data_IF_549869333911
#
_entry.id   IF_549869333911
#
_cell.length_a   1.000
_cell.length_b   1.000
_cell.length_c   1.000
_cell.angle_alpha   90.00
_cell.angle_beta   90.00
_cell.angle_gamma   90.00
#
_symmetry.space_group_name_H-M   'P 1'
#
loop_
_entity.id
_entity.type
_entity.pdbx_description
1 polymer ?
#
# COMPACT_ATOMS: atom_id res chain seq x y z
N UNK A 1 -41.48 -30.77 8.42
CA UNK A 1 -39.96 -31.30 8.65
C UNK A 1 -39.51 -31.80 7.16
N UNK A 2 -38.44 -31.73 6.59
CA UNK A 2 -37.59 -32.56 5.71
C UNK A 2 -38.19 -33.60 4.78
N UNK A 3 -37.01 -33.84 3.55
CA UNK A 3 -36.23 -32.95 2.84
C UNK A 3 -36.80 -33.07 1.19
N UNK A 4 -36.49 -32.11 0.33
CA UNK A 4 -36.00 -32.60 -0.77
C UNK A 4 -35.45 -31.27 -1.80
N UNK A 5 -34.41 -31.70 -2.12
CA UNK A 5 -34.14 -31.75 -3.77
C UNK A 5 -32.28 -31.59 -3.59
N UNK A 6 -31.60 -32.59 -3.99
CA UNK A 6 -30.70 -32.55 -5.03
C UNK A 6 -29.37 -32.17 -4.93
N UNK A 7 -28.47 -33.22 -4.49
CA UNK A 7 -27.07 -33.00 -4.96
C UNK A 7 -27.12 -32.35 -6.03
N UNK A 8 -25.98 -31.75 -6.10
CA UNK A 8 -25.23 -30.74 -7.30
C UNK A 8 -23.76 -30.87 -6.78
N UNK A 9 -22.48 -32.33 -6.66
CA UNK A 9 -21.19 -31.34 -7.05
C UNK A 9 -20.97 -31.18 -7.67
N UNK A 10 -20.52 -29.77 -7.81
CA UNK A 10 -20.17 -29.17 -9.11
C UNK A 10 -18.80 -28.39 -8.16
N UNK A 11 -17.46 -29.43 -8.30
CA UNK A 11 -16.02 -29.40 -8.11
C UNK A 11 -15.80 -28.87 -9.55
N UNK A 12 -15.89 -27.58 -8.97
CA UNK A 12 -14.77 -26.32 -10.51
C UNK A 12 -13.45 -27.10 -10.22
N UNK A 13 -13.38 -28.17 -11.19
CA UNK A 13 -11.96 -28.28 -11.57
C UNK A 13 -11.55 -27.38 -12.97
N UNK A 14 -11.00 -26.27 -12.32
CA UNK A 14 -10.25 -25.11 -12.98
C UNK A 14 -8.70 -26.23 -13.18
N UNK A 15 -9.01 -26.45 -14.91
CA UNK A 15 -7.43 -27.57 -15.22
C UNK A 15 -6.29 -26.58 -15.31
N UNK A 16 -5.52 -25.98 -14.53
CA UNK A 16 -4.47 -25.43 -14.53
C UNK A 16 -3.70 -26.39 -13.37
N UNK A 17 -3.03 -27.74 -13.93
CA UNK A 17 -2.03 -27.92 -13.30
C UNK A 17 -1.13 -27.47 -13.29
N UNK A 18 -0.89 -26.85 -11.63
CA UNK A 18 0.77 -26.43 -11.25
C UNK A 18 0.71 -27.19 -9.68
N UNK A 19 1.19 -28.47 -9.98
CA UNK A 19 1.62 -29.29 -9.35
C UNK A 19 2.35 -28.78 -7.56
N UNK A 20 2.14 -28.61 -6.76
CA UNK A 20 2.91 -28.85 -5.45
C UNK A 20 1.98 -29.35 -4.01
N UNK A 21 2.14 -30.48 -3.81
CA UNK A 21 1.59 -30.90 -2.21
C UNK A 21 2.00 -30.38 -1.57
N UNK A 22 1.66 -30.31 -0.59
CA UNK A 22 1.75 -29.51 0.80
C UNK A 22 0.54 -29.23 1.41
N UNK A 23 -0.01 -30.21 2.29
CA UNK A 23 -0.72 -29.60 3.38
C UNK A 23 -0.15 -28.93 4.34
N UNK A 24 -1.75 -27.72 4.47
CA UNK A 24 -1.36 -26.93 5.60
C UNK A 24 -3.18 -26.56 5.96
N UNK A 25 -3.64 -27.03 7.05
CA UNK A 25 -4.55 -26.30 7.83
C UNK A 25 -3.55 -25.44 8.98
N UNK A 26 -3.08 -24.28 8.81
CA UNK A 26 -2.90 -23.32 9.83
C UNK A 26 -3.40 -21.79 9.90
N UNK A 27 -4.43 -21.85 10.43
CA UNK A 27 -5.15 -20.22 10.43
C UNK A 27 -3.96 -19.01 10.40
N UNK A 28 -5.03 -18.46 9.27
CA UNK A 28 -5.05 -16.75 9.34
C UNK A 28 -3.77 -15.83 10.08
N UNK A 29 -2.38 -16.47 9.56
CA UNK A 29 -1.54 -15.96 10.08
C UNK A 29 -1.15 -14.25 8.96
N UNK A 30 -1.18 -14.67 7.76
CA UNK A 30 -0.97 -14.67 6.16
C UNK A 30 -1.75 -12.76 6.56
N UNK A 31 -3.14 -12.71 6.48
CA UNK A 31 -4.12 -11.48 6.47
C UNK A 31 -2.88 -9.91 6.92
N UNK A 32 -2.57 -10.28 8.45
CA UNK A 32 -1.53 -9.45 8.44
C UNK A 32 -0.28 -8.95 8.38
N UNK A 33 0.44 -9.82 7.74
CA UNK A 33 1.55 -9.45 6.95
C UNK A 33 1.61 -8.98 5.21
N UNK A 34 0.52 -9.66 4.96
CA UNK A 34 0.13 -8.98 3.29
C UNK A 34 -0.18 -7.52 3.75
N UNK A 35 -1.05 -7.14 5.07
CA UNK A 35 -1.38 -5.92 4.46
C UNK A 35 -0.68 -4.74 5.51
N UNK A 36 0.33 -5.56 5.73
CA UNK A 36 1.61 -4.70 6.55
C UNK A 36 2.83 -4.41 5.23
N UNK A 37 3.19 -5.68 4.22
CA UNK A 37 3.62 -5.23 3.39
C UNK A 37 3.37 -4.56 2.18
N UNK A 38 1.62 -4.29 1.67
CA UNK A 38 1.11 -3.36 1.10
C UNK A 38 1.33 -1.68 1.45
N UNK A 39 1.23 -1.79 3.16
CA UNK A 39 1.25 -0.73 3.68
C UNK A 39 2.69 0.20 3.37
N UNK A 40 3.78 -0.55 3.63
CA UNK A 40 5.61 -0.71 3.04
C UNK A 40 5.59 -0.22 1.77
N UNK A 41 4.85 -1.22 0.69
CA UNK A 41 4.90 -1.03 -0.65
C UNK A 41 4.31 0.83 -0.46
N UNK A 42 2.96 0.97 -0.03
CA UNK A 42 2.70 2.18 -0.60
C UNK A 42 2.94 3.14 -0.05
N UNK A 43 3.90 3.57 1.58
CA UNK A 43 5.00 4.46 1.73
C UNK A 43 6.07 4.75 1.02
N UNK A 44 6.62 3.36 0.44
CA UNK A 44 7.77 3.39 -0.65
C UNK A 44 7.26 3.99 -1.86
N UNK A 45 6.16 3.93 -2.38
CA UNK A 45 6.23 4.57 -3.21
C UNK A 45 5.61 5.85 -3.07
N UNK A 46 5.02 6.91 -1.87
CA UNK A 46 4.65 7.67 -1.67
C UNK A 46 6.42 8.60 -1.35
N UNK A 47 6.94 7.98 -0.86
CA UNK A 47 8.62 8.28 -0.53
C UNK A 47 8.98 8.43 -2.05
N UNK A 48 9.31 7.82 -2.81
CA UNK A 48 9.61 8.32 -4.53
C UNK A 48 8.79 9.22 -5.46
N UNK A 49 7.36 9.41 -4.93
CA UNK A 49 6.81 10.55 -5.62
C UNK A 49 7.33 11.73 -5.31
N UNK A 50 7.43 11.86 -3.48
CA UNK A 50 8.23 12.92 -3.00
C UNK A 50 10.00 13.65 -3.16
N UNK A 51 10.13 12.61 -3.72
CA UNK A 51 11.68 12.59 -4.40
C UNK A 51 11.28 12.80 -5.95
N UNK A 52 10.71 12.65 -6.73
CA UNK A 52 10.46 12.86 -8.01
C UNK A 52 9.97 14.51 -7.96
N UNK A 53 9.11 14.81 -7.03
CA UNK A 53 8.55 16.35 -6.83
C UNK A 53 9.70 16.85 -6.39
N UNK A 54 10.88 16.81 -5.67
CA UNK A 54 11.77 17.38 -5.12
C UNK A 54 12.82 17.69 -6.03
N UNK A 55 12.90 16.59 -6.85
CA UNK A 55 13.49 17.28 -8.60
C UNK A 55 12.97 17.97 -9.80
N UNK A 56 11.61 17.94 -9.42
CA UNK A 56 10.70 19.19 -10.09
C UNK A 56 10.75 20.37 -9.52
N UNK A 57 10.87 20.83 -8.18
CA UNK A 57 11.58 21.50 -7.53
C UNK A 57 12.82 22.45 -8.04
N UNK A 58 13.83 21.71 -7.99
CA UNK A 58 15.08 22.03 -8.24
C UNK A 58 15.06 22.32 -9.48
N UNK A 59 14.21 21.73 -10.67
CA UNK A 59 14.10 21.89 -12.54
C UNK A 59 13.58 23.51 -12.49
N UNK A 60 12.81 23.65 -11.68
CA UNK A 60 11.60 24.75 -11.79
C UNK A 60 12.43 26.09 -10.90
N UNK A 61 13.26 25.37 -10.25
CA UNK A 61 14.55 26.96 -9.27
C UNK A 61 15.12 26.79 -10.53
N UNK A 62 15.90 25.94 -11.23
CA UNK A 62 16.95 26.00 -12.46
C UNK A 62 16.48 26.32 -13.41
N UNK A 63 14.90 26.58 -13.66
CA UNK A 63 14.40 27.12 -15.23
C UNK A 63 14.92 27.98 -15.52
N UNK A 64 14.93 28.71 -16.40
CA UNK A 64 14.73 30.71 -16.98
C UNK A 64 13.35 30.74 -17.08
N UNK A 65 12.46 30.18 -16.44
CA UNK A 65 11.17 31.15 -16.01
C UNK A 65 11.07 32.39 -15.27
N UNK A 66 10.36 32.94 -15.30
CA UNK A 66 10.32 34.77 -14.36
C UNK A 66 9.88 33.81 -12.83
N UNK A 67 10.15 34.62 -12.00
CA UNK A 67 10.53 34.97 -10.81
C UNK A 67 8.95 34.51 -10.47
N UNK A 68 7.79 35.17 -11.12
CA UNK A 68 6.30 35.04 -10.47
C UNK A 68 5.70 33.65 -11.06
N UNK A 69 6.11 33.09 -12.47
CA UNK A 69 5.93 31.76 -12.83
C UNK A 69 6.47 30.55 -12.01
N UNK A 70 7.76 30.85 -11.51
CA UNK A 70 8.22 30.14 -10.57
C UNK A 70 7.89 29.99 -8.99
N UNK A 71 7.18 31.12 -8.53
CA UNK A 71 6.80 31.15 -7.45
C UNK A 71 5.57 30.35 -7.54
N UNK A 72 4.59 30.58 -8.21
CA UNK A 72 3.71 30.31 -8.42
C UNK A 72 3.70 28.53 -8.57
N UNK A 73 4.31 28.06 -9.63
CA UNK A 73 4.99 26.73 -9.26
C UNK A 73 5.52 25.57 -8.38
N UNK A 74 6.18 27.08 -7.93
CA UNK A 74 6.86 26.20 -6.48
C UNK A 74 5.84 26.05 -5.72
N UNK A 75 4.79 27.27 -5.12
CA UNK A 75 4.04 27.23 -4.31
C UNK A 75 2.88 25.97 -4.30
N UNK A 76 2.64 26.01 -5.75
CA UNK A 76 1.76 24.51 -6.14
C UNK A 76 2.73 23.09 -6.03
N UNK A 77 3.96 23.29 -6.54
CA UNK A 77 4.46 21.90 -5.88
C UNK A 77 4.93 21.39 -4.68
N UNK A 78 4.92 22.63 -3.39
CA UNK A 78 5.12 22.57 -2.20
C UNK A 78 4.24 22.19 -1.43
N UNK A 79 3.23 22.36 -1.89
CA UNK A 79 1.66 22.46 -1.52
C UNK A 79 1.13 20.61 -1.35
N UNK A 80 1.36 20.54 -2.77
CA UNK A 80 1.66 18.83 -3.17
C UNK A 80 2.92 17.90 -2.16
N UNK A 81 3.65 18.44 -2.02
CA UNK A 81 4.43 17.80 -1.08
C UNK A 81 4.36 17.56 0.57
N UNK A 82 4.04 18.72 0.81
CA UNK A 82 3.41 18.92 2.21
C UNK A 82 2.45 17.59 2.37
N UNK A 83 1.39 17.84 1.29
CA UNK A 83 0.42 16.77 1.78
C UNK A 83 0.85 15.24 1.35
N UNK A 84 1.59 14.94 0.60
CA UNK A 84 2.40 13.75 0.42
C UNK A 84 3.02 13.46 1.51
N UNK A 85 4.07 14.41 2.19
CA UNK A 85 4.38 14.43 4.08
C UNK A 85 3.20 13.74 4.69
N UNK A 86 2.08 14.47 4.65
CA UNK A 86 1.32 14.09 5.41
C UNK A 86 0.78 12.39 5.14
N UNK A 87 0.62 12.44 4.13
CA UNK A 87 0.16 10.71 4.09
C UNK A 87 1.27 9.84 4.37
N UNK A 88 2.29 9.96 4.01
CA UNK A 88 3.33 9.18 5.02
C UNK A 88 3.31 8.94 6.04
N UNK A 89 3.03 10.47 6.82
CA UNK A 89 2.87 10.20 8.28
C UNK A 89 1.69 9.28 8.29
N UNK A 90 0.96 9.34 8.15
CA UNK A 90 -0.63 8.51 8.59
C UNK A 90 -0.14 7.25 8.19
N UNK A 91 0.56 6.69 7.09
CA UNK A 91 0.48 5.46 6.54
C UNK A 91 1.68 4.88 7.66
N UNK A 92 2.74 5.63 7.97
CA UNK A 92 3.57 5.40 8.60
C UNK A 92 3.22 5.26 10.15
N UNK A 93 2.53 6.11 11.11
CA UNK A 93 1.60 5.70 12.06
C UNK A 93 0.92 4.27 12.12
N UNK A 94 0.55 4.04 11.09
CA UNK A 94 -0.89 3.26 11.02
C UNK A 94 -0.14 1.75 10.93
N UNK A 95 0.97 1.81 10.19
CA UNK A 95 2.20 0.84 10.62
C UNK A 95 2.68 0.41 12.01
N UNK A 96 2.79 1.59 12.45
CA UNK A 96 3.65 1.29 13.81
C UNK A 96 2.40 0.59 14.50
N UNK A 97 1.29 1.26 14.42
CA UNK A 97 -0.28 0.78 15.23
C UNK A 97 0.09 -0.69 15.11
N UNK A 98 -0.24 -1.34 13.15
CA UNK A 98 -0.20 -2.70 13.81
C UNK A 98 0.50 -3.39 14.10
N UNK A 99 1.98 -3.19 13.68
CA UNK A 99 3.20 -3.96 14.38
C UNK A 99 3.26 -3.81 15.93
N UNK A 100 2.53 -2.68 16.50
CA UNK A 100 2.65 -2.82 17.68
C UNK A 100 1.09 -3.78 18.28
N UNK A 101 0.10 -3.66 17.62
CA UNK A 101 -1.21 -4.73 17.65
C UNK A 101 -0.71 -6.39 17.85
N UNK A 102 1.03 -6.67 16.67
CA UNK A 102 1.00 -7.66 16.62
C UNK A 102 2.10 -8.23 17.57
N UNK A 103 2.53 -7.28 18.64
CA UNK A 103 3.79 -7.59 19.48
C UNK A 103 3.20 -7.91 20.68
N UNK A 104 1.67 -7.57 20.63
CA UNK A 104 0.31 -7.60 22.13
C UNK A 104 -0.48 -9.00 22.65
N UNK A 105 -0.15 -9.76 21.67
CA UNK A 105 -0.81 -11.41 21.82
C UNK A 105 0.08 -12.61 22.02
N UNK A 106 1.47 -11.85 22.54
CA UNK A 106 2.33 -12.79 23.37
C UNK A 106 2.48 -12.45 24.66
N UNK A 107 1.58 -12.94 25.49
CA UNK A 107 1.87 -13.10 26.81
C UNK A 107 1.14 -13.30 27.81
#
# INVERSE_FOLDING_TARGET
>A
MAISAITTNLATSNPYAGASAGARPAGRAGAATDSQDDTDKAIAQLQRQLERLMQQIKRVEASQATDEQKATQLQALNAQATALQGQIQTLQNQKLQAASTQQGITA
#
